data_IF_423094236915
#
_entry.id   IF_423094236915
#
_cell.length_a   1.000
_cell.length_b   1.000
_cell.length_c   1.000
_cell.angle_alpha   90.00
_cell.angle_beta   90.00
_cell.angle_gamma   90.00
#
_symmetry.space_group_name_H-M   'P 1'
#
loop_
_entity.id
_entity.type
_entity.pdbx_description
1 polymer ?
#
# COMPACT_ATOMS: atom_id res chain seq x y z
N UNK A 1 31.13 18.04 17.31
CA UNK A 1 30.98 17.51 15.86
C UNK A 1 30.18 17.79 15.31
N UNK A 2 29.68 19.19 14.23
CA UNK A 2 28.21 18.82 13.50
C UNK A 2 27.80 17.69 12.63
N UNK A 3 26.63 17.08 12.98
CA UNK A 3 26.24 15.98 12.89
C UNK A 3 26.15 16.09 10.84
N UNK A 4 26.87 14.92 10.23
CA UNK A 4 26.19 14.91 8.80
C UNK A 4 24.93 14.69 8.65
N UNK A 5 24.40 15.22 7.68
CA UNK A 5 23.22 15.01 7.54
C UNK A 5 22.84 13.60 6.92
N UNK A 6 22.02 12.86 6.67
CA UNK A 6 22.04 11.13 6.43
C UNK A 6 21.06 11.31 5.38
N UNK A 7 21.10 10.88 4.02
CA UNK A 7 19.73 10.56 3.37
C UNK A 7 19.83 9.16 3.43
N UNK A 8 18.23 9.44 3.65
CA UNK A 8 17.65 7.80 3.67
C UNK A 8 16.57 7.88 2.43
N UNK A 9 16.41 6.11 2.07
CA UNK A 9 15.36 5.59 1.22
C UNK A 9 14.55 5.12 1.63
N UNK A 10 13.05 4.96 2.06
CA UNK A 10 12.07 4.05 2.32
C UNK A 10 11.97 3.69 0.98
N UNK A 11 11.73 1.94 1.25
CA UNK A 11 11.14 1.43 -0.19
C UNK A 11 10.68 0.05 -0.12
N UNK A 12 10.32 -0.73 -0.77
CA UNK A 12 9.33 -1.96 -0.71
C UNK A 12 8.52 -2.33 -1.88
N UNK A 13 7.75 -3.43 -2.26
CA UNK A 13 6.96 -3.64 -3.16
C UNK A 13 6.13 -3.08 -4.09
N UNK A 14 5.36 -2.10 -2.36
CA UNK A 14 3.77 -1.19 -2.60
C UNK A 14 3.49 -1.92 -1.69
N UNK A 15 2.51 -1.22 -1.25
CA UNK A 15 1.06 -1.69 -0.21
C UNK A 15 1.59 -2.43 0.81
N UNK A 16 2.87 -2.99 1.48
CA UNK A 16 3.85 -2.90 2.37
C UNK A 16 3.91 -1.92 3.42
N UNK A 17 3.17 -0.59 3.34
CA UNK A 17 3.32 0.31 4.45
C UNK A 17 4.11 1.56 4.04
N UNK A 18 4.67 1.78 3.04
CA UNK A 18 5.51 2.85 2.56
C UNK A 18 4.93 4.37 3.30
N UNK A 19 3.87 4.80 2.80
CA UNK A 19 3.45 5.45 3.52
C UNK A 19 3.33 5.80 4.84
N UNK A 20 3.49 4.95 5.87
CA UNK A 20 3.49 4.48 6.98
C UNK A 20 4.62 5.17 7.83
N UNK A 21 5.80 4.83 6.82
CA UNK A 21 7.28 4.74 7.14
C UNK A 21 7.76 6.02 6.71
N UNK A 22 7.50 6.62 6.15
CA UNK A 22 7.73 8.43 5.38
C UNK A 22 6.58 9.01 6.62
N UNK A 23 6.02 8.53 7.56
CA UNK A 23 4.97 8.95 8.72
C UNK A 23 5.82 9.18 9.35
N UNK A 24 6.40 8.07 10.15
CA UNK A 24 7.40 7.78 10.83
C UNK A 24 8.72 8.03 11.11
N UNK A 25 9.36 8.55 9.99
CA UNK A 25 10.40 9.13 9.69
C UNK A 25 10.57 10.07 9.75
N UNK A 26 9.16 11.38 9.30
CA UNK A 26 9.03 12.27 9.62
C UNK A 26 8.32 12.84 10.73
N UNK A 27 8.05 11.78 11.67
CA UNK A 27 7.99 11.77 13.21
C UNK A 27 9.33 12.08 14.24
N UNK A 28 10.75 12.19 13.21
CA UNK A 28 11.80 12.14 13.95
C UNK A 28 12.01 13.14 14.07
N UNK A 29 12.77 14.19 15.06
CA UNK A 29 12.92 15.72 14.85
C UNK A 29 13.90 16.19 13.99
N UNK A 30 13.97 17.00 12.96
CA UNK A 30 14.99 17.53 11.77
C UNK A 30 15.17 16.48 10.82
N UNK A 31 13.84 16.05 10.79
CA UNK A 31 13.46 15.12 9.39
C UNK A 31 12.68 15.24 8.54
N UNK A 32 12.93 15.53 7.09
CA UNK A 32 12.20 15.81 6.11
C UNK A 32 12.34 14.85 4.88
N UNK A 33 11.26 13.45 4.88
CA UNK A 33 10.85 12.55 4.09
C UNK A 33 9.59 13.05 3.42
N UNK A 34 10.17 12.90 1.88
CA UNK A 34 8.63 12.86 0.99
C UNK A 34 8.38 11.28 0.64
N UNK A 35 6.90 11.16 0.08
CA UNK A 35 6.38 9.57 -0.20
C UNK A 35 6.39 10.20 -1.63
N UNK A 36 7.10 9.37 -2.52
CA UNK A 36 6.64 9.27 -3.74
C UNK A 36 6.77 10.40 -4.37
N UNK A 37 8.24 11.89 -4.19
CA UNK A 37 8.59 13.18 -4.55
C UNK A 37 7.77 13.06 -6.00
N UNK A 38 8.13 12.54 -6.81
CA UNK A 38 7.33 12.60 -8.66
C UNK A 38 6.67 12.08 -8.69
N UNK A 39 5.58 11.53 -8.21
CA UNK A 39 4.60 9.94 -8.37
C UNK A 39 5.19 9.00 -9.84
N UNK A 40 4.26 8.94 -10.39
CA UNK A 40 4.91 7.74 -11.53
C UNK A 40 6.01 8.11 -12.36
N UNK A 41 6.64 9.53 -12.28
CA UNK A 41 7.64 9.73 -13.18
C UNK A 41 8.68 8.83 -13.23
N UNK A 42 8.96 7.88 -12.24
CA UNK A 42 10.51 7.38 -12.51
C UNK A 42 9.99 5.51 -12.94
N UNK A 43 10.38 5.59 -13.82
CA UNK A 43 10.14 4.04 -14.73
C UNK A 43 11.26 3.26 -13.58
N UNK A 44 10.49 1.70 -14.07
CA UNK A 44 11.50 0.76 -13.55
C UNK A 44 12.93 0.84 -13.89
N UNK A 45 12.99 0.46 -15.42
CA UNK A 45 14.15 0.86 -16.45
C UNK A 45 14.80 2.23 -16.70
N UNK A 46 15.69 2.43 -16.75
CA UNK A 46 16.48 3.89 -17.11
C UNK A 46 15.66 5.12 -16.58
N UNK A 47 15.11 4.57 -15.41
CA UNK A 47 14.77 5.83 -14.85
C UNK A 47 16.00 6.66 -14.08
N UNK A 48 17.17 6.38 -14.11
CA UNK A 48 17.94 7.15 -13.24
C UNK A 48 18.10 8.72 -13.54
N UNK A 49 17.61 9.73 -14.31
CA UNK A 49 17.77 10.61 -14.74
C UNK A 49 16.49 11.27 -13.25
N UNK A 50 15.54 10.83 -13.62
CA UNK A 50 13.98 11.12 -13.01
C UNK A 50 14.56 11.04 -10.91
N UNK A 51 15.52 9.57 -10.92
CA UNK A 51 15.56 9.56 -9.47
C UNK A 51 17.36 10.83 -9.14
N UNK A 52 17.92 10.93 -10.07
CA UNK A 52 18.81 11.96 -9.78
C UNK A 52 18.38 13.32 -9.69
N UNK A 53 17.12 13.52 -10.77
CA UNK A 53 16.34 15.09 -10.15
C UNK A 53 16.11 14.60 -8.54
N UNK A 54 15.48 13.63 -8.41
CA UNK A 54 14.55 14.06 -7.02
C UNK A 54 15.53 13.58 -5.80
N UNK A 55 16.76 13.79 -6.26
CA UNK A 55 17.68 13.40 -4.92
C UNK A 55 18.48 14.97 -4.89
N UNK A 56 18.38 15.43 -5.83
CA UNK A 56 18.88 17.31 -6.11
C UNK A 56 17.98 17.73 -5.91
N UNK A 57 16.60 17.37 -5.66
CA UNK A 57 15.65 18.59 -4.90
C UNK A 57 15.43 18.39 -3.80
N UNK A 58 15.98 17.33 -2.79
CA UNK A 58 15.77 16.97 -1.26
C UNK A 58 15.88 18.25 -0.95
N UNK A 59 15.42 18.51 0.43
CA UNK A 59 15.61 19.66 1.04
C UNK A 59 17.51 20.05 1.59
N UNK A 60 17.77 20.98 1.39
CA UNK A 60 18.64 20.84 1.67
C UNK A 60 19.71 21.90 2.93
N UNK A 61 18.23 22.01 3.84
CA UNK A 61 18.53 23.02 4.68
C UNK A 61 20.10 22.11 6.39
N UNK A 62 21.09 23.31 6.16
CA UNK A 62 21.44 22.87 7.36
C UNK A 62 20.99 22.31 8.66
N UNK A 63 19.82 22.30 9.24
CA UNK A 63 18.84 21.97 10.37
C UNK A 63 18.50 20.98 10.33
N UNK A 64 18.49 20.06 9.13
CA UNK A 64 17.95 18.38 8.92
C UNK A 64 18.96 17.84 9.15
N UNK A 65 18.89 16.96 9.74
CA UNK A 65 19.50 15.19 10.16
C UNK A 65 19.34 14.36 9.26
N UNK A 66 18.20 14.19 8.82
CA UNK A 66 17.21 13.51 7.91
C UNK A 66 16.46 13.62 6.99
N UNK A 67 17.27 13.22 5.65
CA UNK A 67 16.44 13.79 4.61
C UNK A 67 15.94 12.31 3.53
N UNK A 68 15.06 12.38 2.84
CA UNK A 68 14.77 11.36 2.26
C UNK A 68 13.49 10.78 1.47
N UNK A 69 13.43 10.09 0.39
CA UNK A 69 11.91 10.08 0.07
C UNK A 69 11.88 8.16 -0.30
N UNK A 70 9.96 8.39 0.11
CA UNK A 70 9.79 7.27 -0.38
C UNK A 70 8.99 6.63 -1.34
N UNK A 71 9.49 5.09 -1.65
CA UNK A 71 8.54 4.55 -2.88
C UNK A 71 9.03 3.71 -3.30
N UNK A 72 8.46 2.48 -4.05
CA UNK A 72 8.68 1.81 -4.88
C UNK A 72 9.57 1.50 -5.56
N UNK A 73 9.65 2.24 -6.23
CA UNK A 73 10.51 2.46 -7.76
C UNK A 73 12.32 2.52 -7.48
N UNK A 74 12.58 2.44 -5.63
CA UNK A 74 13.87 2.69 -5.81
C UNK A 74 15.20 1.13 -5.62
N UNK A 75 14.25 0.42 -5.74
CA UNK A 75 14.85 -1.15 -6.07
C UNK A 75 16.06 -1.01 -7.12
N UNK A 76 16.06 -0.96 -8.48
CA UNK A 76 17.00 -0.95 -9.22
C UNK A 76 17.65 0.09 -9.17
N UNK A 77 17.44 1.32 -8.43
CA UNK A 77 18.90 2.20 -8.39
C UNK A 77 19.32 2.02 -7.57
N UNK A 78 19.54 1.08 -6.43
CA UNK A 78 20.40 1.44 -4.67
C UNK A 78 21.65 1.14 -5.29
N UNK A 79 21.97 0.54 -5.96
CA UNK A 79 23.60 0.44 -6.09
C UNK A 79 24.24 1.78 -6.90
N UNK A 80 23.42 2.15 -7.80
CA UNK A 80 23.36 3.64 -8.27
C UNK A 80 23.50 4.83 -7.56
N UNK A 81 22.65 5.13 -7.05
CA UNK A 81 22.59 5.76 -5.34
C UNK A 81 23.77 5.90 -4.48
N UNK A 82 24.28 4.54 -4.12
CA UNK A 82 25.23 4.14 -3.40
C UNK A 82 26.78 4.30 -3.64
N UNK A 83 26.84 4.42 -5.12
CA UNK A 83 28.33 4.69 -5.77
C UNK A 83 28.57 6.52 -5.31
N UNK A 84 27.30 6.82 -5.37
CA UNK A 84 27.51 8.53 -5.01
C UNK A 84 27.58 8.96 -3.79
N UNK A 85 26.62 8.42 -3.32
CA UNK A 85 26.45 8.70 -1.72
C UNK A 85 26.00 7.43 -0.76
N UNK A 86 27.69 7.28 -1.00
CA UNK A 86 27.67 6.30 0.29
C UNK A 86 27.70 5.68 1.34
N UNK A 87 27.30 6.72 2.44
CA UNK A 87 26.40 7.27 3.52
C UNK A 87 25.00 6.93 3.82
N UNK A 88 24.65 6.70 2.28
CA UNK A 88 22.66 6.64 1.91
C UNK A 88 22.72 5.23 2.96
N UNK A 89 21.22 5.12 3.45
CA UNK A 89 20.39 4.16 3.93
C UNK A 89 19.58 3.66 3.48
N UNK A 90 19.11 2.70 3.07
CA UNK A 90 17.74 2.05 2.97
C UNK A 90 16.62 1.40 3.72
N UNK A 91 15.90 1.55 4.01
CA UNK A 91 15.10 1.02 4.86
C UNK A 91 13.76 0.16 3.25
N UNK A 92 13.83 -1.14 3.91
CA UNK A 92 13.26 -1.69 2.66
C UNK A 92 12.20 -2.34 3.29
N UNK A 93 10.84 -2.00 3.45
CA UNK A 93 9.82 -2.72 4.09
C UNK A 93 9.08 -4.36 3.39
N UNK A 94 9.00 -5.40 3.65
CA UNK A 94 8.15 -6.50 3.61
C UNK A 94 7.00 -6.87 4.20
N UNK A 95 6.10 -7.07 3.59
CA UNK A 95 4.92 -7.58 3.72
C UNK A 95 4.47 -9.01 3.27
N UNK A 96 3.70 -10.06 3.83
CA UNK A 96 3.29 -11.12 3.04
C UNK A 96 3.28 -11.32 1.88
N UNK A 97 3.53 -12.13 0.83
CA UNK A 97 2.98 -12.10 -0.30
C UNK A 97 1.31 -11.92 -0.95
N UNK A 98 1.26 -13.60 -0.32
CA UNK A 98 -0.39 -13.35 -0.52
C UNK A 98 -1.57 -11.69 -0.35
N UNK A 99 -1.08 -11.26 0.87
CA UNK A 99 -1.68 -10.22 1.01
C UNK A 99 -1.47 -8.93 0.54
N UNK A 100 -0.03 -9.27 -0.14
CA UNK A 100 0.63 -7.97 -1.27
C UNK A 100 -0.44 -8.09 -2.32
N UNK A 101 -0.26 -9.45 -3.14
CA UNK A 101 -1.07 -9.78 -4.20
C UNK A 101 -2.66 -9.36 -3.92
N UNK A 102 -3.57 -9.87 -2.93
CA UNK A 102 -4.39 -9.56 -2.91
C UNK A 102 -4.46 -7.66 -2.36
N UNK A 103 -4.02 -7.72 -2.06
CA UNK A 103 -3.75 -5.79 -1.56
C UNK A 103 -4.27 -4.84 -3.26
N UNK A 104 -3.13 -5.23 -3.92
CA UNK A 104 -2.82 -4.93 -5.26
C UNK A 104 -3.84 -4.84 -6.10
N UNK A 105 -4.55 -6.19 -6.11
CA UNK A 105 -5.72 -6.58 -7.08
C UNK A 105 -6.78 -5.68 -6.65
N UNK A 106 -7.28 -5.76 -5.92
CA UNK A 106 -8.46 -4.69 -4.96
C UNK A 106 -7.90 -3.36 -5.09
N UNK A 107 -6.73 -2.71 -4.98
CA UNK A 107 -6.34 -1.04 -5.36
C UNK A 107 -6.82 -0.77 -6.82
N UNK A 108 -6.58 -1.79 -7.36
CA UNK A 108 -5.98 -2.04 -9.26
C UNK A 108 -6.91 -2.48 -10.09
N UNK A 109 -8.30 -2.49 -9.57
CA UNK A 109 -9.17 -3.58 -10.41
C UNK A 109 -9.59 -3.71 -11.96
N UNK A 110 -9.40 -2.24 -12.69
CA UNK A 110 -9.08 -1.85 -14.05
C UNK A 110 -7.89 -1.87 -14.37
N UNK A 111 -6.62 -2.06 -13.67
CA UNK A 111 -5.23 -1.39 -14.01
C UNK A 111 -4.38 -2.99 -13.93
N UNK A 112 -3.07 -3.01 -15.13
CA UNK A 112 -2.32 -3.83 -14.38
C UNK A 112 -1.15 -3.72 -14.99
N UNK A 113 -0.33 -3.41 -13.75
CA UNK A 113 1.37 -2.51 -14.17
C UNK A 113 2.09 -3.29 -14.77
N UNK A 114 1.93 -4.59 -14.17
CA UNK A 114 3.01 -5.78 -14.45
C UNK A 114 3.05 -6.66 -15.48
N UNK A 115 2.13 -6.07 -16.77
CA UNK A 115 1.90 -6.97 -17.62
C UNK A 115 1.83 -6.01 -18.84
N UNK A 116 2.62 -6.34 -19.70
CA UNK A 116 2.86 -5.83 -21.19
C UNK A 116 1.13 -5.16 -21.55
N UNK A 117 0.36 -4.57 -22.32
CA UNK A 117 -0.90 -4.72 -22.42
C UNK A 117 -1.43 -3.20 -23.04
N UNK A 118 -2.32 -3.81 -24.13
CA UNK A 118 -2.68 -2.47 -25.06
C UNK A 118 -4.05 -1.49 -24.84
N UNK A 119 -4.05 -1.51 -23.88
CA UNK A 119 -5.50 -0.75 -23.24
C UNK A 119 -6.96 -1.37 -23.05
N UNK A 120 -7.05 -2.48 -23.99
CA UNK A 120 -8.57 -2.95 -24.22
C UNK A 120 -8.93 -3.27 -22.98
N UNK A 121 -8.22 -4.85 -22.32
CA UNK A 121 -8.65 -5.64 -21.18
C UNK A 121 -8.51 -4.71 -20.10
N UNK A 122 -6.77 -3.56 -19.95
CA UNK A 122 -6.83 -3.22 -18.66
C UNK A 122 -6.35 -1.68 -19.22
N UNK A 123 -6.90 -0.75 -18.19
CA UNK A 123 -6.83 0.82 -18.49
C UNK A 123 -5.02 1.43 -18.40
N UNK A 124 -4.50 1.76 -19.40
CA UNK A 124 -3.22 2.36 -19.23
C UNK A 124 -3.39 3.37 -17.69
N UNK A 125 -2.00 3.42 -17.30
CA UNK A 125 -1.78 4.23 -16.40
C UNK A 125 -0.53 4.85 -16.37
N UNK A 126 -0.14 6.07 -15.79
CA UNK A 126 0.93 6.47 -16.01
C UNK A 126 1.98 5.86 -15.16
N UNK A 127 1.09 5.06 -13.97
CA UNK A 127 2.45 3.74 -12.88
C UNK A 127 2.71 2.59 -13.49
N UNK A 128 1.93 2.27 -15.15
CA UNK A 128 2.33 1.23 -15.69
C UNK A 128 4.10 1.25 -16.03
N UNK A 129 4.77 2.71 -16.16
CA UNK A 129 6.43 2.53 -16.23
C UNK A 129 7.03 2.14 -15.13
N UNK A 130 6.41 2.41 -13.97
CA UNK A 130 7.15 2.33 -12.64
C UNK A 130 7.26 0.83 -12.07
N UNK A 131 6.64 -0.01 -12.85
CA UNK A 131 6.85 -1.55 -12.63
C UNK A 131 7.71 -2.42 -13.63
N UNK A 132 8.30 -3.50 -13.50
CA UNK A 132 8.58 -4.33 -14.51
C UNK A 132 7.56 -5.15 -14.73
N UNK A 133 7.71 -5.74 -16.48
CA UNK A 133 6.54 -6.57 -16.89
C UNK A 133 7.59 -7.75 -17.48
N UNK A 134 5.90 -8.45 -16.54
CA UNK A 134 6.59 -9.93 -16.68
C UNK A 134 5.20 -11.07 -17.91
N UNK A 135 5.82 -11.93 -18.06
CA UNK A 135 4.97 -12.60 -18.75
C UNK A 135 4.46 -13.71 -17.95
N UNK A 136 3.01 -13.37 -17.61
CA UNK A 136 2.41 -13.74 -16.91
C UNK A 136 0.39 -14.76 -17.83
N UNK A 137 -0.09 -14.99 -17.14
CA UNK A 137 -0.98 -15.77 -17.40
C UNK A 137 -2.39 -15.37 -16.74
N UNK A 138 -2.14 -14.31 -15.51
CA UNK A 138 -3.19 -13.27 -14.76
C UNK A 138 -2.37 -12.66 -14.06
N UNK A 139 -2.60 -11.44 -14.28
CA UNK A 139 -2.67 -10.23 -12.91
C UNK A 139 -1.87 -11.03 -11.19
N UNK A 140 -2.40 -11.68 -10.81
CA UNK A 140 -1.99 -12.15 -9.48
C UNK A 140 -0.74 -12.87 -9.65
N UNK A 141 -0.85 -13.74 -10.70
CA UNK A 141 0.76 -14.17 -11.08
C UNK A 141 1.74 -13.75 -11.45
N UNK A 142 1.41 -12.37 -12.69
CA UNK A 142 2.25 -11.49 -11.92
C UNK A 142 3.03 -10.13 -11.34
N UNK A 143 1.48 -9.70 -10.71
CA UNK A 143 1.71 -9.06 -8.87
C UNK A 143 3.21 -10.20 -8.26
N UNK A 144 2.55 -11.44 -8.29
CA UNK A 144 3.65 -12.58 -7.45
C UNK A 144 4.81 -12.66 -7.85
N UNK A 145 5.14 -12.36 -8.99
CA UNK A 145 6.70 -12.87 -10.09
C UNK A 145 7.59 -11.09 -9.36
N UNK A 146 6.69 -10.43 -9.52
CA UNK A 146 7.00 -8.72 -8.90
C UNK A 146 7.48 -9.14 -7.43
N UNK A 147 6.57 -9.70 -6.23
CA UNK A 147 7.18 -9.76 -5.08
C UNK A 147 8.55 -10.61 -4.91
N UNK A 148 8.46 -11.53 -5.65
CA UNK A 148 9.35 -12.54 -5.59
C UNK A 148 10.53 -12.35 -6.09
N UNK A 149 10.67 -11.46 -7.14
CA UNK A 149 12.16 -10.75 -7.56
C UNK A 149 12.63 -9.63 -6.60
N UNK A 150 11.41 -8.39 -6.37
CA UNK A 150 11.71 -7.02 -5.60
C UNK A 150 12.38 -7.97 -4.36
N UNK A 151 12.30 -9.03 -3.94
CA UNK A 151 12.17 -9.38 -2.16
C UNK A 151 13.78 -10.05 -2.59
N UNK A 152 13.69 -10.84 -3.54
CA UNK A 152 15.08 -11.94 -3.55
C UNK A 152 16.31 -10.60 -3.41
N UNK A 153 15.86 -9.54 -4.93
CA UNK A 153 16.62 -8.71 -4.80
C UNK A 153 17.16 -7.90 -3.93
N UNK A 154 15.82 -7.69 -3.10
CA UNK A 154 16.12 -7.04 -1.38
C UNK A 154 16.91 -7.19 -0.98
N UNK A 155 16.98 -8.56 -0.45
CA UNK A 155 17.91 -9.60 0.39
C UNK A 155 19.19 -9.97 -0.23
N UNK A 156 19.24 -9.95 -1.52
CA UNK A 156 20.78 -9.61 -2.38
C UNK A 156 21.08 -8.82 -1.49
N UNK A 157 21.09 -7.15 -2.12
CA UNK A 157 21.13 -6.23 -1.72
C UNK A 157 21.52 -5.57 -0.35
N UNK A 158 20.82 -6.31 0.74
CA UNK A 158 21.14 -6.34 2.33
C UNK A 158 22.48 -7.27 2.22
N UNK A 159 22.36 -8.54 2.03
CA UNK A 159 23.77 -9.44 2.17
C UNK A 159 24.99 -8.45 1.42
N UNK A 160 24.94 -7.86 0.13
CA UNK A 160 25.88 -7.01 -0.18
C UNK A 160 26.64 -5.51 0.61
N UNK A 161 25.62 -5.09 1.51
CA UNK A 161 25.36 -3.70 2.05
C UNK A 161 25.13 -3.50 2.93
N UNK A 162 25.37 -4.55 4.14
CA UNK A 162 24.62 -4.54 5.45
C UNK A 162 24.27 -3.54 6.20
N UNK A 163 25.45 -2.29 6.03
CA UNK A 163 25.43 -1.36 6.50
C UNK A 163 24.78 -0.09 5.85
N UNK A 164 24.26 -0.58 4.77
CA UNK A 164 23.49 0.35 4.35
C UNK A 164 21.88 0.62 3.66
N UNK A 165 21.44 -1.29 3.36
CA UNK A 165 20.38 -1.48 2.86
C UNK A 165 20.01 -2.73 4.14
N UNK A 166 18.46 -2.31 4.59
CA UNK A 166 17.75 -3.55 5.27
C UNK A 166 16.51 -3.61 4.85
N UNK A 167 16.21 -4.81 5.56
CA UNK A 167 14.60 -5.46 5.09
C UNK A 167 14.17 -5.31 5.89
N UNK A 168 13.07 -4.96 6.80
CA UNK A 168 12.31 -5.38 7.91
C UNK A 168 10.68 -5.71 7.36
N UNK A 169 10.34 -6.04 8.67
CA UNK A 169 8.58 -6.77 8.35
C UNK A 169 8.24 -6.25 8.33
N UNK A 170 7.07 -5.32 8.36
CA UNK A 170 6.29 -4.44 7.79
C UNK A 170 5.48 -4.47 9.65
N UNK A 171 5.35 -5.48 10.77
CA UNK A 171 5.52 -5.44 11.84
C UNK A 171 5.82 -4.18 12.63
N UNK A 172 7.42 -4.14 11.96
CA UNK A 172 8.25 -3.79 12.88
C UNK A 172 7.60 -2.01 12.78
N UNK A 173 7.15 -1.80 11.81
CA UNK A 173 6.74 0.19 11.89
C UNK A 173 5.46 -0.19 13.06
N UNK A 174 4.99 -1.09 13.49
CA UNK A 174 3.24 -0.52 14.57
C UNK A 174 4.19 -1.40 15.76
N UNK A 175 4.81 -2.47 15.95
CA UNK A 175 5.87 -2.22 17.35
C UNK A 175 7.14 -1.53 17.59
N UNK A 176 6.67 -1.15 19.29
CA UNK A 176 8.29 -0.21 19.90
C UNK A 176 9.14 -0.54 19.17
N UNK A 177 9.38 -1.77 19.66
CA UNK A 177 11.25 -2.35 20.05
C UNK A 177 11.43 -2.20 17.63
N UNK A 178 10.68 -2.89 16.93
CA UNK A 178 10.76 -2.54 15.53
C UNK A 178 10.96 -1.18 15.03
N UNK A 179 10.50 -0.32 15.45
CA UNK A 179 10.60 1.12 15.18
C UNK A 179 11.84 1.59 15.44
N UNK A 180 11.95 1.10 17.15
CA UNK A 180 13.62 0.96 17.75
C UNK A 180 14.94 1.18 16.78
N UNK A 181 14.12 -0.74 15.79
CA UNK A 181 15.53 -1.33 14.80
C UNK A 181 15.81 -0.69 14.13
N UNK A 182 14.78 -0.15 13.68
CA UNK A 182 14.58 1.06 12.37
C UNK A 182 15.56 2.52 12.33
N UNK A 183 15.55 2.78 13.64
CA UNK A 183 15.95 4.24 13.82
C UNK A 183 17.48 4.22 14.57
N UNK A 184 17.52 2.66 14.78
CA UNK A 184 19.46 2.49 15.30
C UNK A 184 19.54 2.26 13.85
N UNK A 185 19.27 1.45 12.61
CA UNK A 185 20.02 1.31 11.77
C UNK A 185 20.21 2.33 10.71
N UNK A 186 19.12 3.69 10.90
CA UNK A 186 19.04 4.92 10.58
C UNK A 186 20.59 5.65 11.33
N UNK A 187 20.81 5.58 12.52
CA UNK A 187 21.33 5.92 13.13
C UNK A 187 21.13 7.36 13.48
N UNK A 188 19.63 7.53 13.72
CA UNK A 188 19.19 8.60 14.84
C UNK A 188 19.06 8.60 15.98
N UNK A 189 19.78 9.61 16.82
CA UNK A 189 20.31 10.24 18.01
C UNK A 189 19.11 9.99 18.92
N UNK A 190 19.20 9.62 19.72
CA UNK A 190 17.91 8.98 20.95
C UNK A 190 17.39 9.93 21.14
N UNK A 191 17.70 11.89 21.42
CA UNK A 191 17.23 12.80 21.71
C UNK A 191 16.05 13.20 20.44
N UNK A 192 16.65 13.03 19.40
CA UNK A 192 15.90 12.88 18.17
C UNK A 192 15.01 12.34 17.70
N UNK A 193 14.83 10.84 18.57
CA UNK A 193 13.51 9.70 18.37
C UNK A 193 12.78 10.31 19.08
N UNK A 194 11.25 9.98 18.13
CA UNK A 194 9.95 10.17 18.51
C UNK A 194 9.54 8.37 18.08
N UNK A 195 9.01 7.91 18.38
CA UNK A 195 7.84 6.81 18.40
C UNK A 195 6.84 7.49 17.86
N UNK A 196 5.58 6.20 16.95
CA UNK A 196 4.95 6.32 16.71
C UNK A 196 4.25 5.13 16.51
N UNK A 197 4.04 3.92 17.74
CA UNK A 197 3.58 3.34 17.43
C UNK A 197 1.73 3.05 16.85
N UNK A 198 1.59 1.78 16.14
CA UNK A 198 0.07 1.94 15.70
C UNK A 198 -0.36 2.80 14.46
N UNK A 199 1.33 3.29 13.75
CA UNK A 199 0.51 4.44 12.35
C UNK A 199 0.10 3.26 11.24
N UNK A 200 -1.08 3.38 11.14
CA UNK A 200 -2.21 2.96 9.99
C UNK A 200 -2.73 3.89 9.21
N UNK A 201 -1.34 4.49 8.14
CA UNK A 201 -2.23 4.79 7.36
C UNK A 201 -2.57 4.42 5.85
N UNK A 202 -3.53 3.95 5.54
CA UNK A 202 -4.33 4.00 4.28
C UNK A 202 -4.39 2.47 4.44
N UNK A 203 -5.00 1.86 6.18
CA UNK A 203 -5.92 0.97 6.56
C UNK A 203 -6.59 0.81 5.93
N UNK A 204 -7.90 -0.41 5.26
CA UNK A 204 -9.44 -0.15 5.11
C UNK A 204 -9.89 -0.25 6.49
N UNK A 205 -10.69 0.97 6.89
CA UNK A 205 -11.47 0.87 8.28
C UNK A 205 -11.16 -0.52 8.35
N UNK A 206 -11.54 -0.90 10.02
CA UNK A 206 -12.20 -2.12 10.20
C UNK A 206 -13.54 -2.07 9.77
N UNK A 207 -14.12 -3.13 9.50
CA UNK A 207 -15.52 -3.38 9.25
C UNK A 207 -16.15 -3.54 10.68
N UNK A 208 -16.23 -2.79 10.97
CA UNK A 208 -17.47 -2.02 12.17
C UNK A 208 -18.50 -3.34 12.30
N UNK A 209 -18.77 -3.11 13.69
CA UNK A 209 -20.01 -4.26 13.80
C UNK A 209 -21.49 -3.99 12.29
N UNK A 210 -21.51 -3.20 12.29
CA UNK A 210 -22.19 -2.81 10.85
C UNK A 210 -22.37 -3.93 10.06
N UNK A 211 -21.06 -4.57 9.29
CA UNK A 211 -20.65 -5.37 8.82
C UNK A 211 -20.83 -6.72 8.65
N UNK A 212 -21.15 -6.86 10.27
CA UNK A 212 -21.41 -8.37 11.13
C UNK A 212 -23.09 -8.37 10.84
N UNK A 213 -23.40 -7.21 11.54
CA UNK A 213 -25.19 -6.86 11.03
C UNK A 213 -25.44 -7.29 10.00
N UNK A 214 -24.74 -6.62 8.97
CA UNK A 214 -25.74 -6.72 7.31
C UNK A 214 -25.09 -8.27 6.69
N UNK A 215 -24.27 -8.99 7.44
CA UNK A 215 -24.64 -10.37 6.93
C UNK A 215 -25.29 -11.18 8.15
N UNK A 216 -25.62 -11.09 9.48
CA UNK A 216 -26.58 -11.71 9.91
C UNK A 216 -27.67 -11.58 9.34
N UNK A 217 -28.36 -10.23 8.81
CA UNK A 217 -29.33 -10.02 8.58
C UNK A 217 -29.52 -10.77 6.98
N UNK A 218 -28.73 -11.61 6.37
CA UNK A 218 -28.85 -12.44 5.18
C UNK A 218 -29.11 -13.94 5.55
N UNK A 219 -28.66 -14.22 6.74
CA UNK A 219 -28.83 -15.36 7.29
C UNK A 219 -29.79 -15.50 8.12
N UNK A 220 -30.76 -14.56 8.31
CA UNK A 220 -31.73 -14.49 9.16
C UNK A 220 -32.85 -14.48 7.91
N UNK A 221 -33.70 -15.88 8.26
CA UNK A 221 -35.13 -16.15 6.86
C UNK A 221 -35.60 -14.55 6.96
N UNK A 222 -36.38 -14.08 5.81
CA UNK A 222 -37.03 -13.15 5.69
C UNK A 222 -38.17 -13.91 6.33
N UNK A 223 -39.29 -12.24 6.55
CA UNK A 223 -40.88 -12.99 7.08
C UNK A 223 -41.21 -13.01 5.75
N UNK A 224 -42.02 -14.41 6.07
CA UNK A 224 -42.72 -14.95 5.32
C UNK A 224 -43.91 -14.37 4.51
N UNK A 225 -44.42 -14.35 3.46
CA UNK A 225 -45.53 -13.51 2.51
C UNK A 225 -46.58 -14.07 3.79
N UNK A 226 -47.19 -13.21 4.31
CA UNK A 226 -48.43 -13.39 4.86
C UNK A 226 -49.38 -13.99 3.37
N UNK A 227 -50.06 -15.43 3.50
CA UNK A 227 -50.91 -15.41 2.34
C UNK A 227 -52.18 -14.83 2.46
N UNK A 228 -52.76 -14.21 1.31
CA UNK A 228 -54.25 -12.78 1.57
C UNK A 228 -54.94 -13.97 1.77
N UNK A 229 -56.02 -13.93 3.17
CA UNK A 229 -57.13 -14.55 3.36
C UNK A 229 -57.83 -14.79 2.70
N UNK A 230 -59.01 -16.07 1.66
CA UNK A 230 -59.85 -16.08 0.66
C UNK A 230 -61.17 -15.23 1.46
N UNK A 231 -61.49 -14.21 0.67
CA UNK A 231 -62.33 -13.31 0.83
C UNK A 231 -63.64 -14.32 0.26
N UNK A 232 -64.63 -14.72 1.46
CA UNK A 232 -65.77 -15.05 1.55
C UNK A 232 -66.59 -14.18 0.64
N UNK A 233 -66.98 -14.89 -0.53
CA UNK A 233 -67.77 -14.50 -1.72
C UNK A 233 -69.68 -14.48 -0.81
N UNK A 234 -69.77 -13.08 -0.90
CA UNK A 234 -71.15 -13.09 -0.71
C UNK A 234 -72.22 -13.37 -1.54
N UNK A 235 -73.24 -14.22 -0.97
CA UNK A 235 -74.20 -14.55 -2.26
C UNK A 235 -74.97 -13.80 -2.84
N UNK A 236 -75.78 -13.48 -3.78
CA UNK A 236 -76.27 -12.20 -4.36
C UNK A 236 -77.95 -12.85 -3.48
N UNK A 237 -79.00 -11.47 -2.95
CA UNK A 237 -80.10 -11.99 -2.64
C UNK A 237 -81.20 -12.21 -3.84
N UNK A 238 -81.74 -12.40 -3.36
CA UNK A 238 -83.32 -12.77 -4.55
C UNK A 238 -83.95 -11.74 -4.12
N UNK A 239 -84.84 -11.03 -5.55
CA UNK A 239 -85.94 -10.45 -5.47
C UNK A 239 -87.19 -11.20 -5.20
N UNK A 240 -88.27 -10.17 -4.24
CA UNK A 240 -89.38 -10.70 -4.35
C UNK A 240 -89.98 -10.51 -5.10
N UNK A 241 -90.97 -11.28 -5.19
CA UNK A 241 -92.14 -12.16 -6.60
C UNK A 241 -93.32 -10.93 -6.00
N UNK A 242 -94.02 -10.65 -6.95
CA UNK A 242 -94.92 -10.00 -7.19
C UNK A 242 -96.21 -10.62 -6.77
N UNK A 243 -97.24 -10.12 -5.89
CA UNK A 243 -98.16 -10.50 -5.13
C UNK A 243 -99.68 -9.60 -6.56
N UNK A 244 -100.46 -10.82 -6.64
CA UNK A 244 -101.52 -9.84 -7.61
C UNK A 244 -102.56 -9.97 -6.96
N UNK A 245 -103.43 -9.21 -7.28
CA UNK A 245 -104.98 -8.19 -6.54
C UNK A 245 -105.01 -7.46 -6.03
#
# INVERSE_FOLDING_TARGET
>A
MPHRRKLVIGLGSGRCGTRSLAALLNSQNRARVSHELFGPSVAWEEGDPTVWNILRNLPSNSDLRLVGDVASYYLPYVESILSVYLSARFVCLQRDREETIASFVKKTPRKNHWMAHDGVRWRHSPWDQCFPKYRASTKEQAIGQYWDEYYRRAEELQSRYPASFRVFPIEALNALDGQRQILDFLSVPDEDRRFAVGIRLNAAKPRGIRGLLRRLRRLLPGPRPVCPEPQTAASPLAPPLLRAS
#
